data_IF_640032149344
#
_entry.id   IF_640032149344
#
_cell.length_a   1.000
_cell.length_b   1.000
_cell.length_c   1.000
_cell.angle_alpha   90.00
_cell.angle_beta   90.00
_cell.angle_gamma   90.00
#
_symmetry.space_group_name_H-M   'P 1'
#
loop_
_entity.id
_entity.type
_entity.pdbx_description
1 polymer ?
#
# COMPACT_ATOMS: atom_id res chain seq x y z
N UNK A 1 -4.66 -7.20 -21.18
CA UNK A 1 -6.20 -6.96 -20.81
C UNK A 1 -6.25 -7.34 -19.71
N UNK A 2 -6.96 -7.06 -18.42
CA UNK A 2 -7.53 -7.92 -17.29
C UNK A 2 -9.38 -7.88 -17.41
N UNK A 3 -10.04 -9.07 -17.67
CA UNK A 3 -11.29 -8.94 -17.86
C UNK A 3 -11.55 -8.35 -16.48
N UNK A 4 -13.14 -7.78 -16.38
CA UNK A 4 -14.23 -7.64 -15.05
C UNK A 4 -13.44 -8.99 -14.21
N UNK A 5 -13.14 -8.07 -12.99
CA UNK A 5 -12.92 -8.90 -11.57
C UNK A 5 -14.53 -9.22 -10.80
N UNK A 6 -15.01 -10.69 -10.41
CA UNK A 6 -15.66 -10.98 -9.72
C UNK A 6 -16.15 -10.77 -8.29
N UNK A 7 -17.49 -10.49 -7.45
CA UNK A 7 -17.27 -10.33 -6.57
C UNK A 7 -16.05 -9.58 -5.52
N UNK A 8 -15.95 -10.38 -4.44
CA UNK A 8 -15.04 -9.64 -3.53
C UNK A 8 -13.29 -9.11 -4.60
N UNK A 9 -13.05 -10.18 -5.56
CA UNK A 9 -11.62 -9.56 -6.36
C UNK A 9 -12.31 -7.91 -7.09
N UNK A 10 -13.41 -7.91 -7.04
CA UNK A 10 -13.56 -6.42 -7.76
C UNK A 10 -13.20 -5.28 -6.71
N UNK A 11 -13.56 -5.76 -5.41
CA UNK A 11 -12.95 -4.64 -4.37
C UNK A 11 -11.76 -4.87 -4.32
N UNK A 12 -10.79 -5.45 -4.39
CA UNK A 12 -9.36 -5.61 -3.70
C UNK A 12 -9.02 -4.80 -5.41
N UNK A 13 -9.34 -5.39 -6.72
CA UNK A 13 -9.06 -4.32 -7.87
C UNK A 13 -9.20 -2.56 -7.80
N UNK A 14 -10.41 -2.12 -7.46
CA UNK A 14 -11.08 -1.04 -6.56
C UNK A 14 -9.77 -0.64 -5.84
N UNK A 15 -9.14 -1.14 -4.93
CA UNK A 15 -8.69 -0.89 -3.50
C UNK A 15 -7.37 -0.21 -4.24
N UNK A 16 -6.67 -1.15 -5.30
CA UNK A 16 -5.46 -0.68 -5.79
C UNK A 16 -5.52 -0.17 -6.55
N UNK A 17 -6.84 0.39 -7.45
CA UNK A 17 -6.49 1.01 -8.64
C UNK A 17 -5.51 2.39 -8.84
N UNK A 18 -5.92 3.15 -7.40
CA UNK A 18 -5.11 4.45 -7.19
C UNK A 18 -3.66 4.38 -6.77
N UNK A 19 -3.04 3.14 -6.56
CA UNK A 19 -1.65 2.90 -6.42
C UNK A 19 -1.37 2.76 -7.88
N UNK A 20 -1.92 1.83 -8.76
CA UNK A 20 -1.51 2.03 -10.10
C UNK A 20 -1.78 3.49 -11.13
N UNK A 21 -2.50 4.50 -10.29
CA UNK A 21 -2.65 5.39 -11.06
C UNK A 21 -1.84 6.24 -10.87
N UNK A 22 -0.99 6.40 -9.35
CA UNK A 22 -0.05 7.00 -8.97
C UNK A 22 1.51 6.63 -9.22
N UNK A 23 1.20 5.31 -9.44
CA UNK A 23 2.41 4.54 -10.25
C UNK A 23 3.41 4.96 -11.82
N UNK A 24 1.86 5.08 -12.01
CA UNK A 24 1.78 5.27 -13.71
C UNK A 24 2.85 6.33 -14.40
N UNK A 25 3.01 7.43 -13.52
CA UNK A 25 4.10 8.70 -14.40
C UNK A 25 5.22 8.65 -13.41
N UNK A 26 5.22 7.48 -12.80
CA UNK A 26 6.80 6.94 -12.09
C UNK A 26 8.16 6.48 -13.27
N UNK A 27 8.95 6.84 -13.04
CA UNK A 27 9.87 5.73 -14.03
C UNK A 27 10.27 4.51 -13.17
N UNK A 28 11.02 3.43 -14.13
CA UNK A 28 11.29 2.34 -13.67
C UNK A 28 10.07 1.15 -13.43
N UNK A 29 10.38 -0.13 -12.50
CA UNK A 29 9.41 -1.07 -12.80
C UNK A 29 7.96 -0.78 -12.37
N UNK A 30 7.18 -0.71 -12.83
CA UNK A 30 5.72 0.03 -12.90
C UNK A 30 5.09 -1.44 -11.38
N UNK A 31 5.39 -2.38 -11.82
CA UNK A 31 4.91 -3.09 -10.61
C UNK A 31 5.38 -3.42 -9.45
N UNK A 32 6.54 -2.66 -9.03
CA UNK A 32 7.25 -2.17 -7.79
C UNK A 32 7.19 -1.05 -7.41
N UNK A 33 7.01 -0.06 -8.31
CA UNK A 33 6.17 1.26 -7.99
C UNK A 33 4.61 1.08 -7.00
N UNK A 34 3.66 0.38 -8.19
CA UNK A 34 2.49 0.03 -7.70
C UNK A 34 2.20 -0.61 -6.19
N UNK A 35 3.43 -1.50 -5.67
CA UNK A 35 3.69 -2.07 -4.23
C UNK A 35 4.29 -1.26 -3.72
N UNK A 36 5.01 -0.01 -3.40
CA UNK A 36 5.30 0.64 -2.95
C UNK A 36 4.10 1.86 -2.78
N UNK A 37 3.69 2.21 -3.58
CA UNK A 37 2.49 3.23 -4.02
C UNK A 37 1.19 2.45 -2.93
N UNK A 38 0.69 0.96 -3.23
CA UNK A 38 -0.56 0.39 -2.15
C UNK A 38 0.40 0.38 -0.97
N UNK A 39 1.33 0.24 -0.10
CA UNK A 39 1.76 0.07 0.95
C UNK A 39 1.63 1.27 1.63
N UNK A 40 2.56 2.59 0.72
CA UNK A 40 2.09 3.91 1.20
C UNK A 40 0.98 4.31 1.46
N UNK A 41 -0.17 3.91 0.44
CA UNK A 41 -1.35 4.20 0.92
C UNK A 41 -1.69 3.72 2.14
N UNK A 42 -1.97 2.60 2.50
CA UNK A 42 -2.69 1.76 2.91
C UNK A 42 -1.66 2.18 5.15
N UNK A 43 -0.32 2.32 4.97
CA UNK A 43 0.14 3.02 6.08
C UNK A 43 -0.34 3.87 6.49
N UNK A 44 -0.76 5.34 5.31
CA UNK A 44 -1.40 6.45 5.76
C UNK A 44 -3.11 6.44 6.41
N UNK A 45 -3.67 5.52 5.68
CA UNK A 45 -5.15 5.03 5.70
C UNK A 45 -5.04 4.60 7.18
N UNK A 46 -4.04 3.56 7.85
CA UNK A 46 -3.96 3.04 9.35
C UNK A 46 -3.26 4.15 10.27
N UNK A 47 -2.15 4.88 9.81
CA UNK A 47 -2.22 6.26 10.66
C UNK A 47 -3.01 6.93 11.16
N UNK A 48 -4.24 7.56 10.07
CA UNK A 48 -5.26 8.07 10.10
C UNK A 48 -6.94 7.61 10.46
N UNK A 49 -6.76 5.95 10.79
CA UNK A 49 -7.77 5.20 11.56
C UNK A 49 -8.70 5.67 12.46
N UNK A 50 -9.41 6.25 12.45
CA UNK A 50 -9.97 6.52 13.85
C UNK A 50 -10.62 5.41 14.17
N UNK A 51 -11.35 5.18 15.71
CA UNK A 51 -11.11 6.40 16.93
C UNK A 51 -9.89 5.61 17.12
N UNK A 52 -9.23 4.53 16.78
CA UNK A 52 -8.31 4.20 17.79
C UNK A 52 -6.83 4.49 17.49
N UNK A 53 -6.77 3.90 16.38
CA UNK A 53 -5.20 3.58 15.63
C UNK A 53 -4.68 5.39 15.38
N UNK A 54 -5.15 6.32 15.20
CA UNK A 54 -5.09 7.88 15.16
C UNK A 54 -4.84 8.00 16.39
N UNK A 55 -5.76 7.75 17.54
CA UNK A 55 -5.14 7.95 18.64
C UNK A 55 -3.87 7.54 19.14
N UNK A 56 -3.66 6.38 19.35
CA UNK A 56 -2.51 6.36 19.57
C UNK A 56 -1.36 6.95 18.76
N UNK A 57 -1.21 6.42 16.96
CA UNK A 57 0.01 7.23 16.60
C UNK A 57 0.17 8.62 16.80
N UNK A 58 -1.11 9.50 16.81
CA UNK A 58 -1.06 10.97 17.72
C UNK A 58 -0.23 10.75 18.94
N UNK A 59 -0.41 10.10 20.05
CA UNK A 59 0.09 9.85 21.76
C UNK A 59 1.37 9.24 21.14
N UNK A 60 2.06 8.75 20.36
CA UNK A 60 3.40 7.87 19.90
C UNK A 60 3.50 7.02 21.02
N UNK A 61 2.32 6.11 20.68
CA UNK A 61 2.44 4.83 21.39
C UNK A 61 2.15 3.62 20.75
N UNK A 62 2.07 4.11 19.30
CA UNK A 62 1.97 3.27 17.99
C UNK A 62 2.69 3.82 16.75
N UNK A 63 3.55 3.18 16.50
CA UNK A 63 4.54 3.71 15.22
C UNK A 63 3.71 2.66 14.12
N UNK A 64 3.65 3.16 12.61
CA UNK A 64 3.34 2.44 11.54
C UNK A 64 4.11 2.41 10.70
N UNK A 65 4.85 1.31 10.12
CA UNK A 65 5.89 1.87 9.17
C UNK A 65 5.72 0.83 8.01
N UNK A 66 6.03 1.10 7.03
CA UNK A 66 6.10 -0.15 5.50
C UNK A 66 6.68 -0.72 4.97
N UNK A 67 6.44 -1.77 4.60
CA UNK A 67 7.81 -2.80 3.91
C UNK A 67 7.09 -3.95 3.19
N UNK A 68 8.09 -3.78 1.92
CA UNK A 68 7.96 -4.81 0.60
C UNK A 68 9.15 -5.97 0.98
N UNK A 69 8.37 -7.25 1.09
CA UNK A 69 8.82 -8.55 1.38
C UNK A 69 9.84 -9.28 -0.46
N UNK A 70 10.78 -9.25 -0.65
CA UNK A 70 10.74 -9.53 -1.82
C UNK A 70 10.80 -11.19 -1.87
N UNK A 71 10.44 -12.28 -3.01
CA UNK A 71 10.32 -13.32 -2.89
C UNK A 71 11.55 -14.21 -3.48
N UNK A 72 12.34 -13.42 -4.63
CA UNK A 72 12.98 -13.91 -5.24
C UNK A 72 14.50 -13.76 -4.64
N UNK A 73 14.68 -13.26 -3.09
CA UNK A 73 16.27 -12.95 -2.50
C UNK A 73 15.82 -13.32 -0.92
N UNK A 74 14.31 -12.95 -0.47
CA UNK A 74 13.73 -13.18 0.87
C UNK A 74 14.12 -11.81 1.63
N UNK A 75 14.70 -10.81 0.50
CA UNK A 75 14.60 -9.30 1.52
C UNK A 75 13.55 -8.87 2.02
N UNK A 76 13.71 -8.25 3.54
CA UNK A 76 12.63 -6.57 3.79
C UNK A 76 13.33 -5.55 3.12
N UNK A 77 12.32 -4.86 2.43
CA UNK A 77 13.06 -3.21 2.45
C UNK A 77 11.47 -2.55 3.49
N UNK A 78 12.70 -2.03 4.16
CA UNK A 78 11.30 -1.15 4.51
C UNK A 78 11.33 0.55 3.83
N UNK A 79 10.00 0.79 3.87
CA UNK A 79 9.85 1.80 2.84
C UNK A 79 9.72 3.06 3.92
N UNK A 80 10.17 4.51 3.37
CA UNK A 80 10.11 6.15 3.56
C UNK A 80 8.81 6.16 3.65
#
# INVERSE_FOLDING_TARGET
KGGAAPGSIGSLVKAIQPAVDKARTQPGDLVDNVVRANVAMVVQQLKSSEPLLAELVKKGKLTVDGAVYDLDDGKVAILP
#
